data_IF_038808233240
#
_entry.id   IF_038808233240
#
_cell.length_a   1.000
_cell.length_b   1.000
_cell.length_c   1.000
_cell.angle_alpha   90.00
_cell.angle_beta   90.00
_cell.angle_gamma   90.00
#
_symmetry.space_group_name_H-M   'P 1'
#
loop_
_entity.id
_entity.type
_entity.pdbx_description
1 polymer ?
#
# COMPACT_ATOMS: atom_id res chain seq x y z
N UNK A 1 60.76 -7.24 -18.14
CA UNK A 1 59.62 -6.70 -18.69
C UNK A 1 59.19 -6.53 -17.74
N UNK A 2 57.83 -4.98 -18.30
CA UNK A 2 57.30 -3.83 -17.03
C UNK A 2 56.13 -4.13 -18.15
N UNK A 3 54.75 -4.66 -17.60
CA UNK A 3 53.74 -4.46 -18.15
C UNK A 3 52.79 -3.28 -17.50
N UNK A 4 52.76 -2.23 -18.19
CA UNK A 4 51.72 -1.11 -17.20
C UNK A 4 50.20 -1.85 -17.40
N UNK A 5 49.71 -1.25 -16.07
CA UNK A 5 48.18 -1.32 -16.32
C UNK A 5 47.43 -0.17 -16.11
N UNK A 6 46.31 -0.02 -17.22
CA UNK A 6 45.84 1.18 -18.27
C UNK A 6 45.09 1.87 -17.18
N UNK A 7 45.64 3.24 -16.72
CA UNK A 7 44.90 4.09 -16.06
C UNK A 7 43.28 4.37 -16.56
N UNK A 8 43.02 3.78 -17.60
CA UNK A 8 41.71 4.44 -18.06
C UNK A 8 40.29 3.81 -17.66
N UNK A 9 40.58 2.55 -17.02
CA UNK A 9 39.17 1.83 -16.29
C UNK A 9 39.06 2.79 -15.01
N UNK A 10 39.96 3.76 -14.67
CA UNK A 10 39.54 4.57 -13.08
C UNK A 10 38.35 5.31 -13.22
N UNK A 11 38.73 6.47 -14.78
CA UNK A 11 37.49 7.47 -15.43
C UNK A 11 36.13 6.97 -15.16
N UNK A 12 35.99 5.89 -15.97
CA UNK A 12 34.52 5.07 -15.81
C UNK A 12 33.87 5.00 -14.54
N UNK A 13 34.60 4.61 -13.56
CA UNK A 13 34.33 4.44 -12.62
C UNK A 13 33.62 5.39 -11.30
N UNK A 14 34.41 6.27 -11.34
CA UNK A 14 34.39 7.72 -10.92
C UNK A 14 32.79 8.52 -11.84
N UNK A 15 32.73 8.24 -12.79
CA UNK A 15 31.65 9.03 -13.87
C UNK A 15 30.68 8.50 -13.15
N UNK A 16 30.07 6.89 -13.42
CA UNK A 16 28.88 6.10 -12.73
C UNK A 16 29.15 6.52 -11.01
N UNK A 17 29.98 7.39 -10.24
CA UNK A 17 29.94 7.44 -8.80
C UNK A 17 29.29 8.82 -8.82
N UNK A 18 29.34 9.51 -9.55
CA UNK A 18 29.13 11.06 -9.51
C UNK A 18 27.70 11.48 -10.09
N UNK A 19 27.68 10.62 -10.76
CA UNK A 19 25.97 10.47 -11.64
C UNK A 19 24.86 9.74 -10.46
N UNK A 20 25.65 8.96 -9.62
CA UNK A 20 24.45 8.35 -8.44
C UNK A 20 24.77 9.46 -7.10
N UNK A 21 25.47 10.68 -7.12
CA UNK A 21 25.48 11.45 -5.80
C UNK A 21 24.77 12.49 -6.53
N UNK A 22 24.62 12.73 -7.86
CA UNK A 22 23.42 13.60 -8.38
C UNK A 22 21.76 13.49 -8.60
N UNK A 23 21.61 11.92 -7.86
CA UNK A 23 20.00 11.90 -8.27
C UNK A 23 19.63 12.05 -6.63
N UNK A 24 18.90 12.85 -7.12
CA UNK A 24 17.41 13.42 -6.56
C UNK A 24 17.48 14.09 -4.93
N UNK A 25 18.54 15.41 -5.03
CA UNK A 25 17.65 16.31 -4.10
C UNK A 25 16.30 17.00 -4.60
N UNK A 26 15.62 16.01 -4.70
CA UNK A 26 13.93 16.87 -4.88
C UNK A 26 13.52 17.12 -3.11
N UNK A 27 13.50 18.45 -2.92
CA UNK A 27 12.64 18.72 -1.64
C UNK A 27 12.00 17.93 -2.03
N UNK A 28 11.92 16.43 -0.11
CA UNK A 28 10.41 16.72 -0.03
C UNK A 28 9.54 17.43 0.92
N UNK A 29 8.11 17.12 -0.43
CA UNK A 29 7.20 18.21 0.16
C UNK A 29 6.66 18.05 2.02
N UNK A 30 6.95 18.69 2.42
CA UNK A 30 6.62 18.47 3.77
C UNK A 30 5.21 17.71 4.03
N UNK A 31 5.26 16.84 4.93
CA UNK A 31 4.30 15.60 4.96
C UNK A 31 2.79 15.85 5.21
N UNK A 32 2.83 17.16 5.80
CA UNK A 32 1.73 17.83 6.18
C UNK A 32 0.54 18.51 5.02
N UNK A 33 1.00 18.65 3.91
CA UNK A 33 0.60 18.73 2.66
C UNK A 33 -0.01 17.78 2.04
N UNK A 34 0.62 16.24 2.43
CA UNK A 34 0.14 15.41 1.34
C UNK A 34 -0.90 14.70 1.90
N UNK A 35 -1.29 15.08 3.30
CA UNK A 35 -2.42 14.17 3.86
C UNK A 35 -3.60 15.68 4.35
N UNK A 36 -4.29 16.31 3.36
CA UNK A 36 -4.97 17.10 3.70
C UNK A 36 -6.61 17.18 4.03
N UNK A 37 -6.90 15.52 3.56
CA UNK A 37 -7.96 15.24 4.12
C UNK A 37 -8.55 14.38 5.80
N UNK A 38 -9.59 14.25 5.93
CA UNK A 38 -9.82 14.09 7.19
C UNK A 38 -11.37 13.03 7.40
N UNK A 39 -11.45 12.17 8.07
CA UNK A 39 -12.37 11.33 8.46
C UNK A 39 -12.62 11.14 9.86
N UNK A 40 -14.27 11.48 10.23
CA UNK A 40 -15.03 10.81 11.22
C UNK A 40 -16.19 9.49 11.54
N UNK A 41 -15.68 8.88 12.30
CA UNK A 41 -16.50 7.37 12.28
C UNK A 41 -17.32 8.04 13.45
N UNK A 42 -18.93 8.01 12.66
CA UNK A 42 -19.76 7.96 13.76
C UNK A 42 -20.46 6.27 13.98
N UNK A 43 -21.93 6.34 14.65
CA UNK A 43 -22.26 5.28 14.99
C UNK A 43 -23.38 4.72 13.88
N UNK A 44 -23.45 5.55 12.89
CA UNK A 44 -23.87 5.28 11.96
C UNK A 44 -23.19 5.40 10.13
N UNK A 45 -22.30 6.48 10.45
CA UNK A 45 -21.90 6.53 9.39
C UNK A 45 -20.09 7.32 9.38
N UNK A 46 -19.10 6.79 8.11
CA UNK A 46 -18.34 7.39 8.05
C UNK A 46 -18.27 8.66 7.45
N UNK A 47 -18.01 10.03 8.06
CA UNK A 47 -17.90 11.55 7.50
C UNK A 47 -16.94 11.63 6.95
N UNK A 48 -16.39 12.12 5.52
CA UNK A 48 -15.02 12.66 5.16
C UNK A 48 -15.15 14.20 5.03
N UNK A 49 -14.11 14.73 5.20
CA UNK A 49 -14.25 16.17 5.04
C UNK A 49 -14.25 16.73 3.60
N UNK A 50 -14.35 15.58 2.56
CA UNK A 50 -14.79 16.00 1.06
C UNK A 50 -15.62 16.27 0.71
N UNK A 51 -16.05 17.19 -0.66
CA UNK A 51 -17.37 17.51 -1.19
C UNK A 51 -17.94 15.91 -1.18
N UNK A 52 -17.33 14.92 -1.58
CA UNK A 52 -17.50 13.73 -1.99
C UNK A 52 -18.62 12.72 -1.48
N UNK A 53 -19.59 12.77 -1.32
CA UNK A 53 -20.35 11.18 -0.60
C UNK A 53 -20.00 10.09 -0.83
N UNK A 54 -19.54 9.82 -0.18
CA UNK A 54 -18.94 8.02 -0.19
C UNK A 54 -20.21 7.10 0.44
N UNK A 55 -20.46 6.61 -0.37
CA UNK A 55 -21.47 5.51 0.11
C UNK A 55 -21.08 4.36 0.95
N UNK A 56 -21.16 4.29 2.17
CA UNK A 56 -21.16 3.16 2.68
C UNK A 56 -22.21 2.15 3.27
N UNK A 57 -22.12 0.69 2.59
CA UNK A 57 -22.81 0.02 2.76
C UNK A 57 -22.09 -0.87 3.78
N UNK A 58 -22.87 -0.54 5.25
CA UNK A 58 -22.59 -1.54 6.54
C UNK A 58 -23.04 -3.13 6.79
N UNK A 59 -23.57 -3.32 5.66
CA UNK A 59 -24.40 -5.04 5.40
C UNK A 59 -23.63 -5.21 5.31
N UNK A 60 -22.55 -4.67 3.71
CA UNK A 60 -22.16 -5.55 2.64
C UNK A 60 -20.25 -5.29 2.85
N UNK A 61 -19.35 -6.05 2.73
CA UNK A 61 -18.26 -6.15 2.71
C UNK A 61 -17.93 -6.09 0.77
N UNK A 62 -17.46 -4.92 0.46
CA UNK A 62 -17.11 -4.32 -0.30
C UNK A 62 -15.40 -4.45 -0.49
N UNK A 63 -14.70 -4.40 -1.45
CA UNK A 63 -13.35 -3.78 -1.52
C UNK A 63 -13.25 -2.31 -1.36
N UNK A 64 -14.10 -2.01 -1.71
CA UNK A 64 -14.27 -0.41 -1.71
C UNK A 64 -14.51 0.39 -0.57
N UNK A 65 -15.08 -0.61 0.54
CA UNK A 65 -15.14 0.14 1.30
C UNK A 65 -13.56 -0.19 2.72
N UNK A 66 -12.79 -1.38 2.21
CA UNK A 66 -11.15 -1.04 2.57
C UNK A 66 -10.52 -0.16 1.95
N UNK A 67 -10.55 0.07 0.75
CA UNK A 67 -9.50 1.15 0.27
C UNK A 67 -10.27 2.75 0.71
N UNK A 68 -11.26 2.67 0.84
CA UNK A 68 -11.84 4.00 1.66
C UNK A 68 -11.60 4.17 2.88
N UNK A 69 -11.05 3.05 3.82
CA UNK A 69 -10.54 3.87 5.12
C UNK A 69 -8.97 3.36 5.21
N UNK A 70 -8.36 3.19 4.00
CA UNK A 70 -7.38 3.06 3.81
C UNK A 70 -6.27 4.92 4.24
N UNK A 71 -5.23 4.87 4.78
CA UNK A 71 -4.36 5.90 5.20
C UNK A 71 -4.11 6.66 3.32
N UNK A 72 -3.68 5.26 2.85
CA UNK A 72 -3.35 5.40 1.23
C UNK A 72 -3.24 4.60 0.62
N UNK A 73 -4.14 4.69 -0.51
CA UNK A 73 -4.38 3.51 -2.23
C UNK A 73 -3.21 3.84 -2.65
N UNK A 74 -2.32 3.04 -3.00
CA UNK A 74 -1.47 2.86 -4.19
C UNK A 74 -1.85 2.76 -5.59
N UNK A 75 -1.64 3.33 -6.35
CA UNK A 75 -2.37 3.02 -7.88
C UNK A 75 -4.04 2.91 -8.22
N UNK A 76 -4.58 3.83 -7.52
CA UNK A 76 -5.97 4.49 -7.40
C UNK A 76 -7.28 3.77 -8.64
N UNK A 77 -8.24 3.33 -7.97
CA UNK A 77 -8.81 2.40 -9.14
C UNK A 77 -9.22 2.73 -10.09
N UNK A 78 -9.71 2.89 -11.69
CA UNK A 78 -10.94 3.70 -12.05
C UNK A 78 -12.07 3.09 -12.22
N UNK A 79 -12.68 1.47 -12.14
CA UNK A 79 -13.16 0.78 -12.63
C UNK A 79 -14.77 0.76 -12.00
N UNK A 80 -14.90 2.03 -11.33
CA UNK A 80 -16.34 2.41 -11.27
C UNK A 80 -16.10 3.96 -11.61
N UNK A 81 -15.26 4.81 -12.43
CA UNK A 81 -15.36 5.69 -13.15
C UNK A 81 -15.10 6.77 -11.76
N UNK A 82 -14.48 6.74 -11.10
CA UNK A 82 -14.03 7.40 -9.70
C UNK A 82 -12.93 7.86 -10.42
N UNK A 83 -12.45 9.47 -10.19
CA UNK A 83 -11.42 9.45 -10.86
C UNK A 83 -10.47 10.49 -9.46
N UNK A 84 -9.07 10.52 -8.91
CA UNK A 84 -8.76 11.17 -8.55
C UNK A 84 -7.50 12.61 -8.83
N UNK A 85 -7.94 13.47 -8.47
CA UNK A 85 -7.44 14.54 -9.00
C UNK A 85 -5.55 14.78 -8.77
N UNK A 86 -5.70 14.16 -7.69
CA UNK A 86 -4.01 13.99 -7.29
C UNK A 86 -3.55 12.64 -7.34
N UNK A 87 -2.23 11.95 -7.95
CA UNK A 87 -1.58 10.37 -8.34
C UNK A 87 -1.21 9.93 -7.30
N UNK A 88 -1.34 8.75 -7.17
CA UNK A 88 -1.52 7.81 -5.92
C UNK A 88 -0.30 7.10 -5.96
N UNK A 89 0.33 6.99 -7.03
CA UNK A 89 1.58 6.38 -7.38
C UNK A 89 2.86 6.38 -7.19
N UNK A 90 2.64 8.09 -6.75
CA UNK A 90 4.40 8.80 -6.26
C UNK A 90 4.29 8.38 -4.63
N UNK A 91 4.57 6.71 -4.73
CA UNK A 91 4.68 6.38 -3.35
C UNK A 91 6.45 6.73 -3.06
N UNK A 92 7.30 6.86 -4.06
CA UNK A 92 8.77 6.96 -3.08
C UNK A 92 8.19 8.66 -2.59
N UNK A 93 7.30 9.24 -2.62
CA UNK A 93 7.71 10.40 -1.42
C UNK A 93 6.19 10.22 -0.42
N UNK A 94 5.55 9.81 -0.62
CA UNK A 94 4.38 9.41 0.39
C UNK A 94 5.11 7.98 1.07
N UNK A 95 6.18 7.24 1.18
CA UNK A 95 6.11 6.29 1.80
C UNK A 95 7.09 6.06 2.57
N UNK A 96 7.84 7.14 3.07
CA UNK A 96 8.67 7.72 4.42
C UNK A 96 7.79 8.96 5.08
N UNK A 97 6.58 9.07 4.50
CA UNK A 97 6.10 9.64 5.61
C UNK A 97 4.82 9.09 6.07
N UNK A 98 4.25 7.64 5.87
CA UNK A 98 3.16 7.43 6.35
C UNK A 98 3.75 7.05 7.86
N UNK A 99 3.34 7.20 9.05
CA UNK A 99 3.20 6.79 10.62
C UNK A 99 2.79 5.10 10.28
N UNK A 100 3.87 4.62 11.45
CA UNK A 100 3.25 3.13 12.14
C UNK A 100 1.84 3.13 12.02
N UNK A 101 1.33 2.00 11.90
CA UNK A 101 -0.05 0.76 11.81
C UNK A 101 -0.66 1.74 10.86
N UNK A 102 -0.16 2.47 10.03
CA UNK A 102 -0.73 3.26 8.79
C UNK A 102 -1.53 2.00 7.79
N UNK A 103 -2.60 1.99 7.38
CA UNK A 103 -3.49 1.01 6.45
C UNK A 103 -3.37 1.53 5.10
N UNK A 104 -2.75 0.39 4.25
CA UNK A 104 -2.08 1.12 2.54
C UNK A 104 -3.26 -0.11 2.16
N UNK A 105 -3.93 0.35 0.75
CA UNK A 105 -4.79 -0.04 -0.12
C UNK A 105 -3.81 -0.76 -1.12
N UNK A 106 -3.87 -1.53 -2.26
CA UNK A 106 -3.02 -1.95 -3.54
C UNK A 106 -3.89 -2.54 -4.17
N UNK A 107 -4.29 -2.07 -5.10
CA UNK A 107 -4.65 -2.90 -6.35
C UNK A 107 -3.87 -4.82 -6.29
N UNK A 108 -5.19 -5.44 -6.44
CA UNK A 108 -4.05 -6.77 -5.96
C UNK A 108 -3.05 -7.31 -7.81
N UNK A 109 -3.41 -6.36 -8.85
CA UNK A 109 -2.84 -6.29 -10.16
C UNK A 109 -1.62 -5.27 -10.22
N UNK A 110 -1.60 -4.16 -8.90
CA UNK A 110 -0.26 -3.71 -8.92
C UNK A 110 0.38 -4.12 -7.78
N UNK A 111 0.51 -5.40 -7.00
CA UNK A 111 0.80 -5.74 -6.20
C UNK A 111 2.59 -5.91 -6.07
N UNK A 112 3.02 -6.13 -7.18
CA UNK A 112 4.35 -6.67 -7.81
C UNK A 112 4.90 -5.25 -8.07
N UNK A 113 4.60 -4.43 -8.87
CA UNK A 113 5.00 -2.69 -8.48
C UNK A 113 4.82 -2.56 -7.43
N UNK A 114 4.22 -2.79 -6.25
CA UNK A 114 4.16 -2.20 -5.02
C UNK A 114 5.51 -2.81 -4.06
N UNK A 115 5.68 -3.70 -4.41
CA UNK A 115 6.68 -4.59 -3.53
C UNK A 115 8.00 -3.94 -4.30
N UNK A 116 8.08 -4.22 -5.62
CA UNK A 116 9.39 -3.91 -6.61
C UNK A 116 9.84 -2.70 -5.98
N UNK A 117 8.40 -1.30 -6.44
CA UNK A 117 8.99 0.37 -6.41
C UNK A 117 8.42 0.94 -5.10
N UNK A 118 7.70 0.75 -4.14
CA UNK A 118 7.19 1.22 -3.19
C UNK A 118 7.37 0.55 -2.02
N UNK A 119 7.60 -0.70 -1.39
CA UNK A 119 7.92 -1.38 -0.25
C UNK A 119 9.06 -1.26 0.16
N UNK A 120 10.33 -1.03 -0.54
CA UNK A 120 11.95 -0.55 0.11
C UNK A 120 11.97 0.50 0.63
N UNK A 121 10.84 1.68 0.53
CA UNK A 121 10.77 2.92 0.94
C UNK A 121 9.85 3.16 2.12
N UNK A 122 9.39 2.25 2.35
CA UNK A 122 8.45 2.51 3.71
C UNK A 122 9.45 2.00 4.89
N UNK A 123 9.20 3.07 5.52
CA UNK A 123 9.90 3.19 6.94
C UNK A 123 9.78 2.04 8.09
N UNK A 124 8.02 2.59 7.92
CA UNK A 124 7.12 2.63 9.22
C UNK A 124 6.43 1.05 9.18
N UNK A 125 6.10 0.15 10.11
CA UNK A 125 5.31 -0.42 9.60
C UNK A 125 3.90 0.04 9.76
N UNK A 126 3.07 -1.34 8.94
CA UNK A 126 2.02 -1.01 8.29
C UNK A 126 1.27 -2.16 8.12
N UNK A 127 -0.26 -2.20 7.74
CA UNK A 127 -0.93 -3.21 7.37
C UNK A 127 -1.27 -3.25 6.16
N UNK A 128 -1.48 -3.87 5.19
CA UNK A 128 -1.50 -4.13 3.81
C UNK A 128 -2.90 -4.51 3.76
N UNK A 129 -3.78 -4.35 2.78
CA UNK A 129 -4.86 -4.78 2.28
C UNK A 129 -5.10 -4.49 0.91
N UNK A 130 -5.32 -5.77 0.16
CA UNK A 130 -5.30 -6.13 -1.18
C UNK A 130 -6.81 -6.51 -1.76
N UNK A 131 -6.95 -5.73 -3.20
CA UNK A 131 -8.59 -6.20 -3.64
C UNK A 131 -8.63 -5.69 -5.02
N UNK A 132 -9.68 -5.83 -5.26
CA UNK A 132 -10.32 -4.90 -6.44
C UNK A 132 -9.74 -6.05 -7.77
N UNK A 133 -9.95 -7.40 -7.91
CA UNK A 133 -9.13 -8.11 -8.96
C UNK A 133 -9.49 -9.47 -8.62
N UNK A 134 -8.82 -10.41 -9.74
CA UNK A 134 -9.21 -11.52 -9.46
C UNK A 134 -7.86 -12.57 -9.05
N UNK A 135 -6.62 -12.12 -9.01
CA UNK A 135 -5.75 -12.17 -8.29
C UNK A 135 -6.07 -13.24 -6.72
N UNK A 136 -5.55 -14.13 -6.23
CA UNK A 136 -5.01 -14.69 -5.18
C UNK A 136 -4.03 -14.07 -4.53
N UNK A 137 -4.65 -13.51 -3.20
CA UNK A 137 -3.54 -13.04 -2.11
C UNK A 137 -3.67 -14.59 -1.05
N UNK A 138 -2.39 -14.50 -0.33
CA UNK A 138 -0.98 -13.34 -0.23
C UNK A 138 -0.25 -13.97 -1.81
N UNK A 139 0.41 -13.02 -2.32
CA UNK A 139 1.86 -12.79 -2.52
C UNK A 139 2.78 -12.91 -1.86
N UNK A 140 4.26 -13.25 -2.98
CA UNK A 140 5.32 -12.11 -1.99
C UNK A 140 5.16 -12.73 -0.80
N UNK A 141 5.58 -14.39 -0.20
CA UNK A 141 5.44 -14.83 0.83
C UNK A 141 6.28 -14.32 2.10
N UNK A 142 7.51 -14.02 1.04
CA UNK A 142 8.61 -13.66 2.01
C UNK A 142 9.01 -12.37 2.31
N UNK A 143 7.90 -11.80 2.29
CA UNK A 143 7.66 -10.17 2.91
C UNK A 143 6.75 -10.79 4.41
N UNK A 144 6.08 -11.91 4.11
CA UNK A 144 5.26 -11.49 5.05
C UNK A 144 6.05 -12.69 6.25
N UNK A 145 6.98 -13.30 6.16
CA UNK A 145 7.59 -14.43 7.13
C UNK A 145 9.09 -13.65 7.42
N UNK A 146 9.38 -12.78 6.69
CA UNK A 146 10.86 -12.63 7.29
C UNK A 146 10.89 -11.75 8.48
N UNK A 147 12.09 -12.25 9.40
CA UNK A 147 12.02 -11.58 10.46
C UNK A 147 11.75 -10.29 10.54
N UNK A 148 12.26 -9.20 9.57
CA UNK A 148 12.75 -7.48 9.31
C UNK A 148 11.30 -7.32 8.18
N UNK A 149 10.19 -7.99 8.15
CA UNK A 149 8.71 -7.87 7.70
C UNK A 149 8.49 -6.16 8.06
N UNK A 150 7.87 -5.53 7.32
CA UNK A 150 7.01 -4.28 7.70
C UNK A 150 5.88 -4.49 7.73
N UNK A 151 5.28 -5.27 7.40
CA UNK A 151 3.85 -5.69 7.72
C UNK A 151 3.34 -6.42 8.84
N UNK A 152 2.57 -5.50 9.54
CA UNK A 152 2.06 -6.10 10.61
C UNK A 152 0.96 -7.39 10.16
N UNK A 153 -0.19 -7.18 9.86
CA UNK A 153 -0.63 -7.86 9.14
C UNK A 153 -1.32 -7.43 7.13
N UNK A 154 -1.22 -8.68 6.96
CA UNK A 154 -2.26 -8.38 5.66
C UNK A 154 -3.60 -9.17 5.31
N UNK A 155 -4.46 -8.25 5.02
CA UNK A 155 -5.60 -8.04 4.82
C UNK A 155 -6.03 -8.82 3.09
N UNK A 156 -6.19 -9.77 2.63
CA UNK A 156 -6.23 -10.12 0.80
C UNK A 156 -7.16 -11.12 0.39
N UNK A 157 -7.55 -10.56 -0.98
CA UNK A 157 -8.77 -11.78 -1.78
C UNK A 157 -8.59 -12.57 -2.51
N UNK A 158 -9.58 -13.19 -2.95
CA UNK A 158 -9.58 -14.65 -3.30
C UNK A 158 -8.31 -15.80 -3.08
N UNK A 159 -8.62 -16.46 -1.69
CA UNK A 159 -7.81 -16.62 -1.06
C UNK A 159 -7.34 -18.26 -1.83
N UNK A 160 -6.63 -18.56 -3.01
CA UNK A 160 -6.59 -20.11 -2.89
C UNK A 160 -5.19 -20.39 -2.23
N UNK A 161 -4.80 -19.86 -1.22
CA UNK A 161 -3.91 -20.22 -0.22
C UNK A 161 -3.86 -20.48 0.62
N UNK A 162 -3.45 -21.18 1.49
CA UNK A 162 -3.86 -21.70 2.47
C UNK A 162 -3.55 -20.93 3.77
N UNK A 163 -4.01 -20.21 4.44
CA UNK A 163 -3.86 -19.06 5.63
C UNK A 163 -3.40 -19.82 6.79
N UNK A 164 -3.93 -21.08 6.91
CA UNK A 164 -3.12 -21.22 8.57
C UNK A 164 -1.85 -21.70 8.28
N UNK A 165 -0.71 -21.18 7.06
CA UNK A 165 0.78 -21.22 7.69
C UNK A 165 1.16 -19.82 7.81
N UNK A 166 0.21 -18.45 7.59
CA UNK A 166 0.77 -17.19 7.53
C UNK A 166 0.03 -16.77 9.05
N UNK A 167 0.40 -16.79 10.07
CA UNK A 167 0.09 -15.68 11.21
C UNK A 167 -0.63 -13.83 10.57
N UNK A 168 0.58 -13.86 9.75
CA UNK A 168 0.51 -12.58 9.70
C UNK A 168 -1.13 -12.06 8.46
N UNK A 169 -1.47 -12.71 8.40
CA UNK A 169 -2.64 -13.35 6.93
C UNK A 169 -3.74 -13.27 7.26
N UNK A 170 -5.13 -12.53 6.77
CA UNK A 170 -6.37 -13.12 6.57
C UNK A 170 -7.27 -12.82 5.24
N UNK A 171 -8.01 -13.48 4.93
CA UNK A 171 -8.71 -13.71 3.60
C UNK A 171 -10.17 -12.53 3.94
N UNK A 172 -10.39 -11.50 2.78
CA UNK A 172 -10.92 -10.77 2.96
C UNK A 172 -12.56 -11.48 2.67
N UNK A 173 -13.46 -11.44 3.35
CA UNK A 173 -14.56 -12.57 2.82
C UNK A 173 -15.65 -11.13 2.13
N UNK A 174 -15.45 -11.60 0.34
CA UNK A 174 -16.00 -10.63 -0.29
C UNK A 174 -17.03 -11.08 -0.36
N UNK A 175 -18.01 -10.36 -0.78
CA UNK A 175 -19.77 -10.88 -1.56
C UNK A 175 -20.24 -11.73 -0.73
N UNK A 176 -19.94 -11.89 1.04
CA UNK A 176 -21.07 -11.91 1.79
C UNK A 176 -21.51 -11.24 2.85
N UNK A 177 -23.15 -10.96 2.52
CA UNK A 177 -23.85 -10.63 3.64
C UNK A 177 -23.55 -11.16 4.73
N UNK A 178 -22.85 -9.40 5.57
CA UNK A 178 -23.35 -10.11 7.10
C UNK A 178 -24.79 -10.43 6.93
N UNK A 179 -24.98 -11.80 7.40
CA UNK A 179 -26.38 -11.82 7.94
C UNK A 179 -26.63 -11.18 9.54
N UNK A 180 -27.02 -9.67 9.51
CA UNK A 180 -27.23 -9.69 10.75
C UNK A 180 -27.27 -10.06 11.96
N UNK A 181 -26.15 -10.20 12.62
CA UNK A 181 -25.86 -10.80 13.88
C UNK A 181 -26.94 -10.32 14.84
N UNK A 182 -28.10 -11.22 14.99
CA UNK A 182 -29.11 -10.58 16.20
C UNK A 182 -28.03 -10.53 16.99
N UNK A 183 -28.22 -9.24 17.61
CA UNK A 183 -27.72 -8.91 18.88
C UNK A 183 -28.06 -9.25 20.02
N UNK A 184 -27.01 -10.21 20.24
CA UNK A 184 -27.19 -11.49 21.66
C UNK A 184 -26.65 -10.17 22.67
N UNK A 185 -28.55 -9.38 23.17
CA UNK A 185 -27.96 -8.75 24.25
C UNK A 185 -27.44 -9.81 25.58
N UNK A 186 -25.68 -9.67 25.57
CA UNK A 186 -25.08 -10.02 26.57
C UNK A 186 -24.81 -8.84 27.52
#
# INVERSE_FOLDING_TARGET
MRASIPVLICLSVLSILIKTLFLVNESVEPCSKLCPYWSKLTNKALQFSTSHTIRHFPDFVCPQNFRNLADWVYAWPDQFHESLNVPTDNGRSIAPCLPSGSIIYVRIWEIDSFFRFIYPYLINEFVLVTGEGDMSSPTHLTHLVEPNSKIIHWFGQNGQYDVSAYEKFTHLPIGKYFVSARILNI
#
